data_IF_599424587447
#
_entry.id   IF_599424587447
#
_cell.length_a   1.000
_cell.length_b   1.000
_cell.length_c   1.000
_cell.angle_alpha   90.00
_cell.angle_beta   90.00
_cell.angle_gamma   90.00
#
_symmetry.space_group_name_H-M   'P 1'
#
loop_
_entity.id
_entity.type
_entity.pdbx_description
1 polymer ?
#
# COMPACT_ATOMS: atom_id res chain seq x y z
N UNK A 1 9.88 6.80 -6.33
CA UNK A 1 9.13 5.63 -5.30
C UNK A 1 8.07 5.50 -6.89
N UNK A 2 7.62 6.58 -7.23
CA UNK A 2 6.28 6.10 -8.18
C UNK A 2 6.73 5.07 -9.52
N UNK A 3 7.84 5.50 -9.82
CA UNK A 3 8.67 4.73 -10.97
C UNK A 3 8.91 3.52 -10.41
N UNK A 4 9.08 3.22 -9.18
CA UNK A 4 9.70 1.43 -9.19
C UNK A 4 8.27 0.59 -8.83
N UNK A 5 6.94 1.55 -8.54
CA UNK A 5 5.78 0.74 -8.68
C UNK A 5 5.26 0.41 -9.73
N UNK A 6 5.54 1.14 -11.00
CA UNK A 6 5.13 1.09 -12.72
C UNK A 6 6.23 0.00 -12.99
N UNK A 7 7.65 0.01 -12.82
CA UNK A 7 8.61 -1.36 -12.61
C UNK A 7 8.13 -2.32 -12.41
N UNK A 8 7.44 -2.15 -11.09
CA UNK A 8 6.63 -3.73 -10.73
C UNK A 8 5.20 -3.86 -11.57
N UNK A 9 4.71 -2.93 -12.11
CA UNK A 9 3.50 -3.45 -12.15
C UNK A 9 3.48 -4.18 -13.77
N UNK A 10 4.44 -3.59 -14.63
CA UNK A 10 4.60 -4.32 -15.68
C UNK A 10 4.46 -5.42 -15.79
N UNK A 11 5.84 -6.45 -14.98
CA UNK A 11 6.04 -7.71 -15.28
C UNK A 11 4.66 -8.71 -14.75
N UNK A 12 3.77 -8.06 -13.32
CA UNK A 12 2.54 -8.53 -13.01
C UNK A 12 2.02 -8.88 -13.80
N UNK A 13 1.70 -7.76 -14.61
CA UNK A 13 0.88 -7.86 -15.64
C UNK A 13 1.04 -9.47 -16.79
N UNK A 14 2.51 -8.96 -17.18
CA UNK A 14 3.03 -10.13 -17.71
C UNK A 14 2.80 -11.38 -17.23
N UNK A 15 3.33 -11.62 -15.97
CA UNK A 15 2.84 -12.90 -15.30
C UNK A 15 1.66 -12.99 -14.75
N UNK A 16 0.89 -12.81 -14.83
CA UNK A 16 -1.12 -12.55 -15.22
C UNK A 16 -1.47 -13.03 -16.32
N UNK A 17 -1.11 -12.51 -17.28
CA UNK A 17 -1.63 -13.07 -18.51
C UNK A 17 -2.12 -14.48 -18.81
N UNK A 18 -1.79 -15.53 -18.63
CA UNK A 18 -1.80 -16.55 -18.72
C UNK A 18 -2.50 -16.94 -18.06
N UNK A 19 -3.21 -16.66 -16.71
CA UNK A 19 -4.49 -16.90 -16.26
C UNK A 19 -4.63 -18.22 -15.83
N UNK A 20 -3.62 -18.97 -16.12
CA UNK A 20 -3.32 -20.37 -15.50
C UNK A 20 -3.16 -20.83 -14.47
N UNK A 21 -2.42 -19.78 -13.43
CA UNK A 21 -1.97 -19.62 -12.08
C UNK A 21 -3.05 -20.32 -11.04
N UNK A 22 -2.71 -21.42 -10.52
CA UNK A 22 -3.99 -21.66 -9.39
C UNK A 22 -4.28 -20.85 -8.32
N UNK A 23 -2.79 -19.82 -7.83
CA UNK A 23 -2.50 -18.52 -7.14
C UNK A 23 -3.93 -17.28 -7.45
N UNK A 24 -4.04 -17.27 -9.11
CA UNK A 24 -4.42 -16.62 -9.46
C UNK A 24 -6.60 -16.79 -9.58
N UNK A 25 -6.36 -17.85 -9.78
CA UNK A 25 -8.17 -18.50 -9.82
C UNK A 25 -8.26 -18.28 -8.67
N UNK A 26 -7.56 -18.84 -7.44
CA UNK A 26 -8.24 -18.59 -5.70
C UNK A 26 -8.31 -17.36 -5.44
N UNK A 27 -7.67 -16.15 -5.83
CA UNK A 27 -7.23 -14.64 -5.78
C UNK A 27 -8.64 -14.14 -6.31
N UNK A 28 -8.98 -14.80 -7.67
CA UNK A 28 -10.43 -14.55 -8.51
C UNK A 28 -11.77 -14.94 -7.47
N UNK A 29 -11.86 -15.66 -7.46
CA UNK A 29 -12.55 -16.74 -6.48
C UNK A 29 -12.46 -15.90 -5.01
N UNK A 30 -11.68 -15.93 -4.67
CA UNK A 30 -11.73 -14.84 -2.95
C UNK A 30 -12.16 -13.58 -3.73
N UNK A 31 -11.72 -13.07 -3.87
CA UNK A 31 -12.53 -11.67 -5.06
C UNK A 31 -14.09 -11.04 -5.25
N UNK A 32 -14.47 -12.57 -6.07
CA UNK A 32 -15.48 -12.27 -6.74
C UNK A 32 -17.04 -12.46 -5.46
N UNK A 33 -16.63 -13.08 -4.28
CA UNK A 33 -17.29 -13.34 -2.98
C UNK A 33 -17.48 -11.97 -2.45
N UNK A 34 -18.59 -11.66 -2.88
CA UNK A 34 -19.22 -10.23 -2.27
C UNK A 34 -19.70 -10.48 -0.73
N UNK A 35 -19.69 -11.22 -0.34
CA UNK A 35 -20.77 -12.05 0.76
C UNK A 35 -19.60 -11.59 2.43
N UNK A 36 -18.07 -11.81 1.90
CA UNK A 36 -17.00 -11.54 2.52
C UNK A 36 -16.73 -10.03 3.05
N UNK A 37 -17.82 -9.12 2.48
CA UNK A 37 -17.83 -7.44 2.58
C UNK A 37 -18.66 -7.47 3.11
N UNK A 38 -19.68 -8.24 3.98
CA UNK A 38 -20.73 -7.70 4.73
C UNK A 38 -20.44 -7.37 6.20
N UNK A 39 -19.38 -8.32 6.46
CA UNK A 39 -19.03 -8.06 8.16
C UNK A 39 -18.10 -6.76 8.29
N UNK A 40 -18.96 -5.37 8.53
CA UNK A 40 -18.02 -4.17 8.60
C UNK A 40 -16.67 -4.19 9.77
N UNK A 41 -16.99 -4.88 10.92
CA UNK A 41 -15.68 -4.90 12.00
C UNK A 41 -14.38 -6.09 11.27
N UNK A 42 -14.45 -7.03 10.75
CA UNK A 42 -13.37 -7.53 10.46
C UNK A 42 -12.98 -6.32 9.87
N UNK A 43 -13.51 -6.35 8.59
CA UNK A 43 -13.37 -5.85 7.30
C UNK A 43 -12.11 -4.37 7.74
N UNK A 44 -12.65 -3.71 8.75
CA UNK A 44 -11.80 -2.56 9.03
C UNK A 44 -11.21 -2.85 10.20
N UNK A 45 -10.70 -4.12 10.99
CA UNK A 45 -9.64 -4.05 11.54
C UNK A 45 -8.22 -4.93 10.67
N UNK A 46 -8.80 -5.92 9.67
CA UNK A 46 -8.20 -6.10 8.70
C UNK A 46 -7.39 -5.11 7.70
N UNK A 47 -8.18 -4.15 7.16
CA UNK A 47 -7.60 -2.60 6.92
C UNK A 47 -6.80 -1.55 7.59
N UNK A 48 -7.49 -1.44 9.12
CA UNK A 48 -6.62 -0.76 9.69
C UNK A 48 -4.76 -1.67 10.07
N UNK A 49 -5.07 -3.06 10.36
CA UNK A 49 -3.76 -3.88 10.68
C UNK A 49 -2.49 -3.57 9.77
N UNK A 50 -3.31 -3.61 8.53
CA UNK A 50 -2.35 -3.54 7.37
C UNK A 50 -2.14 -2.51 6.59
N UNK A 51 -2.54 -1.00 7.44
CA UNK A 51 -2.62 -0.03 7.33
C UNK A 51 -1.30 0.41 7.91
N UNK A 52 -1.52 0.12 9.45
CA UNK A 52 -0.38 0.01 10.63
C UNK A 52 0.98 -0.30 10.41
N UNK A 53 0.74 -2.07 10.30
CA UNK A 53 1.88 -2.97 9.25
C UNK A 53 2.56 -1.91 8.23
N UNK A 54 2.06 -1.41 7.19
CA UNK A 54 2.52 -0.79 5.67
C UNK A 54 3.07 0.71 6.41
N UNK A 55 2.38 1.44 7.30
CA UNK A 55 3.00 2.71 7.65
C UNK A 55 4.17 2.52 8.92
N UNK A 56 4.38 1.74 9.70
CA UNK A 56 5.27 0.84 10.31
C UNK A 56 6.97 0.56 9.46
N UNK A 57 6.39 -0.30 8.84
CA UNK A 57 7.11 -0.68 7.99
C UNK A 57 8.40 0.63 6.90
N UNK A 58 7.47 1.73 6.90
CA UNK A 58 8.09 2.81 5.92
C UNK A 58 8.59 3.54 7.38
N UNK A 59 8.36 3.43 8.30
CA UNK A 59 8.65 4.34 8.89
C UNK A 59 10.42 3.56 9.33
N UNK A 60 10.15 2.21 9.78
CA UNK A 60 11.61 1.33 9.92
C UNK A 60 12.61 2.14 8.53
N UNK A 61 12.49 2.19 7.69
CA UNK A 61 12.91 2.13 6.63
C UNK A 61 13.42 3.93 6.59
N UNK A 62 12.63 5.06 7.20
CA UNK A 62 13.50 5.71 7.35
C UNK A 62 14.16 6.19 8.40
N UNK A 63 14.57 5.46 9.58
CA UNK A 63 15.70 4.83 10.18
C UNK A 63 16.61 3.86 9.62
N UNK A 64 16.70 3.65 8.69
CA UNK A 64 17.28 2.90 8.27
C UNK A 64 18.40 3.76 7.14
N UNK A 65 19.44 3.33 7.02
CA UNK A 65 20.72 4.00 6.22
C UNK A 65 20.60 3.61 5.25
N UNK A 66 20.27 2.31 4.31
CA UNK A 66 19.80 1.87 2.97
C UNK A 66 18.42 1.73 3.00
N UNK A 67 17.68 2.65 3.12
CA UNK A 67 15.72 2.87 3.70
C UNK A 67 16.15 3.08 2.42
N UNK A 68 16.27 4.31 1.52
CA UNK A 68 15.48 4.19 0.16
C UNK A 68 15.74 3.24 -1.03
N UNK A 69 16.32 2.12 -0.97
CA UNK A 69 16.59 0.80 -1.72
C UNK A 69 15.20 0.23 -1.26
N UNK A 70 15.02 -0.25 0.55
CA UNK A 70 13.79 -1.13 1.07
C UNK A 70 12.97 -0.66 0.32
N UNK A 71 12.52 0.95 0.66
CA UNK A 71 11.11 1.45 -0.02
C UNK A 71 10.60 0.98 -1.63
N UNK A 72 12.15 1.38 -1.77
CA UNK A 72 12.26 1.44 -3.54
C UNK A 72 11.27 -0.45 -4.17
N UNK A 73 12.14 -1.59 -2.99
CA UNK A 73 12.21 -2.64 -3.32
C UNK A 73 10.16 -3.30 -3.13
N UNK A 74 9.66 -2.58 -2.07
CA UNK A 74 8.47 -2.43 -1.34
C UNK A 74 7.68 -2.16 -2.37
N UNK A 75 7.86 -0.85 -3.22
CA UNK A 75 7.11 -0.18 -4.20
C UNK A 75 6.94 -1.38 -5.08
N UNK A 76 7.77 -1.87 -6.01
CA UNK A 76 7.79 -2.72 -6.33
C UNK A 76 7.10 -3.70 -6.65
N UNK A 77 7.24 -4.33 -5.10
CA UNK A 77 6.32 -5.67 -5.01
C UNK A 77 4.87 -5.85 -4.86
N UNK A 78 4.42 -4.23 -4.46
CA UNK A 78 3.07 -3.99 -4.29
C UNK A 78 2.79 -3.63 -5.98
N UNK A 79 3.80 -3.11 -6.57
CA UNK A 79 3.24 -2.65 -7.73
C UNK A 79 2.98 -4.13 -8.97
N UNK A 80 4.01 -5.07 -8.48
CA UNK A 80 3.90 -6.77 -9.07
C UNK A 80 2.56 -7.02 -9.17
N UNK A 81 2.19 -7.03 -7.65
CA UNK A 81 1.25 -7.58 -6.70
C UNK A 81 -0.49 -7.03 -8.04
N UNK A 82 -0.54 -5.85 -7.51
CA UNK A 82 -1.29 -5.53 -8.29
C UNK A 82 -1.68 -5.60 -9.90
N UNK A 83 -0.24 -5.59 -10.60
CA UNK A 83 -0.28 -5.91 -12.33
C UNK A 83 -1.01 -7.51 -11.95
N UNK A 84 -0.22 -8.43 -11.40
CA UNK A 84 -0.79 -9.94 -11.25
C UNK A 84 -2.43 -9.92 -10.78
N UNK A 85 -2.71 -9.69 -9.50
CA UNK A 85 -4.22 -9.95 -9.54
C UNK A 85 -5.19 -8.81 -10.47
N UNK A 86 -4.73 -7.56 -11.00
CA UNK A 86 -5.62 -7.34 -12.38
C UNK A 86 -5.87 -7.69 -13.55
N UNK A 87 -4.31 -9.00 -13.62
CA UNK A 87 -4.71 -9.76 -15.43
C UNK A 87 -5.13 -10.81 -14.70
N UNK A 88 -5.25 -11.35 -13.50
CA UNK A 88 -5.90 -12.51 -13.41
C UNK A 88 -7.58 -12.31 -13.26
N UNK A 89 -7.94 -11.12 -12.79
CA UNK A 89 -9.18 -10.80 -12.38
C UNK A 89 -10.09 -10.78 -13.94
N UNK A 90 -9.37 -9.84 -14.49
CA UNK A 90 -10.01 -10.07 -15.95
C UNK A 90 -9.85 -11.08 -16.76
N UNK A 91 -9.30 -12.08 -16.71
CA UNK A 91 -9.72 -13.07 -17.55
C UNK A 91 -10.08 -14.16 -16.88
N UNK A 92 -10.95 -14.12 -15.17
CA UNK A 92 -11.84 -14.85 -14.85
C UNK A 92 -13.03 -14.39 -14.59
N UNK A 93 -13.04 -12.93 -14.40
CA UNK A 93 -14.50 -12.54 -14.53
C UNK A 93 -14.88 -11.26 -15.08
N UNK A 94 -14.24 -11.22 -16.27
CA UNK A 94 -14.31 -10.01 -17.27
C UNK A 94 -14.08 -8.92 -16.74
N UNK A 95 -14.28 -7.37 -17.91
CA UNK A 95 -13.60 -5.97 -17.37
C UNK A 95 -15.08 -5.34 -16.16
N UNK A 96 -16.42 -6.10 -15.91
CA UNK A 96 -17.18 -6.07 -15.15
C UNK A 96 -16.41 -6.11 -13.87
N UNK A 97 -16.52 -7.56 -13.40
CA UNK A 97 -15.73 -7.81 -12.39
C UNK A 97 -14.31 -7.24 -11.74
N UNK A 98 -13.45 -6.49 -12.70
CA UNK A 98 -12.72 -5.77 -12.83
C UNK A 98 -12.88 -4.66 -12.31
N UNK A 99 -13.52 -3.82 -12.64
CA UNK A 99 -14.30 -2.43 -12.45
C UNK A 99 -14.99 -2.66 -10.93
N UNK A 100 -15.52 -3.42 -10.60
CA UNK A 100 -16.21 -3.42 -9.58
C UNK A 100 -14.98 -4.04 -8.27
N UNK A 101 -13.94 -5.14 -8.78
CA UNK A 101 -12.76 -4.98 -7.69
C UNK A 101 -11.63 -3.51 -7.81
N UNK A 102 -11.52 -2.51 -8.74
CA UNK A 102 -10.97 -1.36 -8.91
C UNK A 102 -11.57 -0.62 -7.91
N UNK A 103 -13.25 0.13 -8.20
CA UNK A 103 -13.62 0.90 -6.71
C UNK A 103 -14.12 0.58 -5.44
N UNK A 104 -13.72 -1.53 -4.96
CA UNK A 104 -13.85 -1.70 -4.06
C UNK A 104 -12.46 -2.10 -3.00
N UNK A 105 -11.82 -2.45 -3.67
CA UNK A 105 -10.61 -2.70 -3.27
C UNK A 105 -9.24 -2.00 -3.50
N UNK A 106 -9.03 -1.76 -4.82
CA UNK A 106 -8.16 -0.75 -5.46
C UNK A 106 -7.73 0.58 -4.97
N UNK A 107 -9.13 1.49 -5.00
CA UNK A 107 -9.58 2.90 -3.95
C UNK A 107 -8.56 2.61 -3.10
N UNK A 108 -9.30 1.95 -2.08
CA UNK A 108 -8.59 2.52 -0.20
C UNK A 108 -7.14 2.06 -0.43
N UNK A 109 -6.82 0.78 -1.30
CA UNK A 109 -5.36 0.42 -1.53
C UNK A 109 -4.34 2.07 -2.05
N UNK A 110 -4.87 2.42 -3.03
CA UNK A 110 -4.19 3.45 -3.83
C UNK A 110 -4.50 5.07 -2.73
N UNK A 111 -5.13 4.76 -1.48
CA UNK A 111 -5.23 6.27 -1.32
C UNK A 111 -4.39 5.91 0.10
N UNK A 112 -3.73 4.83 0.60
CA UNK A 112 -3.05 4.38 1.57
C UNK A 112 -1.44 4.59 0.69
N UNK A 113 -1.29 4.21 -0.27
CA UNK A 113 -0.04 4.27 -1.15
C UNK A 113 0.19 5.40 -1.38
N UNK A 114 -0.77 6.21 -1.90
CA UNK A 114 0.01 8.18 -1.56
C UNK A 114 0.03 8.59 -0.31
N UNK A 115 -0.69 8.33 0.49
CA UNK A 115 0.22 8.16 2.05
C UNK A 115 1.68 7.81 2.25
N UNK A 116 1.36 6.87 1.62
CA UNK A 116 2.88 5.98 1.98
C UNK A 116 3.54 6.49 1.30
N UNK A 117 3.51 7.09 -0.10
CA UNK A 117 4.68 7.58 -0.80
C UNK A 117 5.07 8.95 -0.49
N UNK A 118 4.14 10.34 -0.32
CA UNK A 118 3.88 11.21 1.02
C UNK A 118 5.39 10.75 2.09
N UNK A 119 5.01 9.59 3.07
CA UNK A 119 5.47 9.52 4.26
C UNK A 119 7.12 9.12 3.81
N UNK A 120 7.19 8.19 2.64
CA UNK A 120 8.22 7.95 2.52
C UNK A 120 9.42 8.91 1.46
N UNK A 121 8.47 9.84 1.26
CA UNK A 121 9.63 11.10 0.60
C UNK A 121 10.54 11.49 1.66
N UNK A 122 9.33 12.02 3.15
CA UNK A 122 10.32 12.54 4.11
C UNK A 122 11.04 11.28 5.09
N UNK A 123 11.04 9.98 4.99
CA UNK A 123 11.75 8.88 5.23
C UNK A 123 13.10 8.83 4.80
N UNK A 124 12.87 9.07 3.08
CA UNK A 124 14.02 9.25 2.33
C UNK A 124 14.75 10.26 2.86
N UNK A 125 14.46 11.28 2.79
CA UNK A 125 15.29 12.54 3.13
C UNK A 125 16.00 12.10 4.69
N UNK A 126 15.32 11.62 5.51
CA UNK A 126 16.03 11.21 6.94
C UNK A 126 16.91 10.62 6.95
N UNK A 127 16.45 9.07 6.09
CA UNK A 127 18.00 8.04 5.74
C UNK A 127 19.04 8.57 4.60
N UNK A 128 18.71 9.27 4.05
CA UNK A 128 20.09 9.71 3.05
C UNK A 128 20.44 11.01 3.98
N UNK A 129 20.03 11.48 5.11
CA UNK A 129 21.04 12.31 6.48
C UNK A 129 21.77 11.47 7.31
N UNK A 130 20.67 10.41 7.65
CA UNK A 130 21.85 9.67 8.29
C UNK A 130 23.00 9.01 7.67
N UNK A 131 22.36 8.65 6.40
CA UNK A 131 24.03 8.04 5.79
C UNK A 131 25.28 8.90 5.48
N UNK A 132 24.92 10.28 5.48
CA UNK A 132 26.05 11.14 5.17
C UNK A 132 26.43 11.36 6.79
N UNK A 133 25.73 11.45 7.63
CA UNK A 133 26.34 11.60 9.18
C UNK A 133 27.04 9.94 9.41
N UNK A 134 26.99 9.23 8.55
CA UNK A 134 27.95 7.51 8.77
C UNK A 134 28.69 8.06 8.49
N UNK A 135 28.40 7.86 6.83
CA UNK A 135 30.43 7.99 5.89
C UNK A 135 30.11 9.00 4.97
N UNK A 136 29.78 9.88 5.58
CA UNK A 136 30.08 11.47 4.43
C UNK A 136 30.64 12.55 5.54
N UNK A 137 30.76 12.28 7.14
CA UNK A 137 31.63 13.22 7.94
C UNK A 137 30.74 14.26 8.76
N UNK A 138 29.44 13.97 8.62
CA UNK A 138 28.14 14.60 9.50
C UNK A 138 27.23 15.89 9.18
N UNK A 139 26.27 15.82 8.89
CA UNK A 139 24.91 16.71 9.53
C UNK A 139 24.82 17.20 10.82
N UNK A 140 24.73 18.22 11.49
CA UNK A 140 24.78 18.64 12.64
C UNK A 140 23.28 17.92 13.75
N UNK A 141 23.78 17.19 14.06
CA UNK A 141 23.21 15.89 15.06
C UNK A 141 21.79 16.28 15.77
N UNK A 142 21.65 18.00 15.44
CA UNK A 142 20.54 18.73 16.07
C UNK A 142 19.63 18.83 14.71
N UNK A 143 19.82 18.75 13.55
CA UNK A 143 18.78 18.75 12.51
C UNK A 143 18.27 17.60 12.05
N UNK A 144 18.97 16.01 12.42
CA UNK A 144 18.60 15.23 12.27
C UNK A 144 17.63 14.45 13.67
N UNK A 145 17.94 15.11 14.65
CA UNK A 145 16.48 15.15 15.69
C UNK A 145 15.70 15.72 15.59
N UNK A 146 15.32 16.75 14.90
CA UNK A 146 14.30 17.52 14.62
C UNK A 146 13.54 17.01 12.81
N UNK A 147 14.66 16.76 12.14
CA UNK A 147 13.48 15.92 11.30
C UNK A 147 12.81 14.31 11.68
N UNK A 148 13.68 13.78 12.61
CA UNK A 148 12.89 12.85 13.25
C UNK A 148 11.54 12.97 13.90
N UNK A 149 11.39 14.32 14.46
CA UNK A 149 10.66 14.53 15.57
C UNK A 149 9.30 14.56 14.10
N UNK A 150 9.77 15.21 13.42
CA UNK A 150 8.71 15.99 12.53
C UNK A 150 8.06 14.70 11.55
N UNK A 151 8.92 13.52 11.64
CA UNK A 151 8.65 12.21 10.39
C UNK A 151 7.84 12.10 11.35
N UNK A 152 7.71 11.62 12.95
CA UNK A 152 7.08 11.35 13.92
C UNK A 152 5.30 11.62 13.94
N UNK A 153 5.63 13.35 14.08
CA UNK A 153 4.29 14.04 14.00
C UNK A 153 3.61 13.47 13.05
N UNK A 154 4.42 13.42 11.30
CA UNK A 154 3.96 13.10 10.04
C UNK A 154 2.91 11.76 10.10
N UNK A 155 4.24 11.04 10.85
CA UNK A 155 3.80 9.28 10.73
C UNK A 155 2.28 9.80 11.87
N UNK A 156 1.60 10.16 12.95
CA UNK A 156 0.43 10.08 13.66
C UNK A 156 -0.29 10.81 12.40
N UNK A 157 0.02 11.78 11.99
CA UNK A 157 -0.85 12.30 10.97
C UNK A 157 -1.70 11.18 9.93
N UNK A 158 -0.38 10.12 9.32
CA UNK A 158 -0.63 9.87 8.24
C UNK A 158 -1.76 8.61 9.02
N UNK A 159 -1.40 7.99 10.51
CA UNK A 159 -1.92 6.91 11.03
C UNK A 159 -3.68 7.39 10.86
N UNK A 160 -3.91 8.66 11.49
CA UNK A 160 -5.25 9.28 11.80
C UNK A 160 -5.45 8.99 10.22
N UNK A 161 -5.30 9.74 9.06
CA UNK A 161 -5.82 9.62 7.94
C UNK A 161 -5.84 8.51 7.41
N UNK A 162 -5.25 7.38 8.06
CA UNK A 162 -5.08 5.73 7.43
C UNK A 162 -6.82 5.58 8.43
N UNK A 163 -6.77 5.53 9.42
CA UNK A 163 -7.61 5.00 10.22
C UNK A 163 -9.22 5.87 9.61
N UNK A 164 -9.03 6.92 9.52
CA UNK A 164 -9.98 7.71 9.09
C UNK A 164 -10.29 7.17 7.89
N UNK A 165 -9.60 6.90 6.90
CA UNK A 165 -9.59 6.27 5.52
C UNK A 165 -10.45 4.40 5.69
N UNK A 166 -9.67 3.94 6.65
CA UNK A 166 -10.42 2.85 6.45
C UNK A 166 -11.78 2.66 7.01
N UNK A 167 -11.89 3.60 7.87
CA UNK A 167 -13.36 3.54 8.43
C UNK A 167 -14.69 3.75 7.46
N UNK A 168 -13.91 4.82 6.62
CA UNK A 168 -14.61 5.74 5.58
C UNK A 168 -15.47 4.42 4.74
N UNK A 169 -13.80 3.82 4.07
CA UNK A 169 -13.91 2.81 3.12
C UNK A 169 -15.07 1.70 3.30
N UNK A 170 -14.14 1.04 4.32
CA UNK A 170 -15.49 -0.36 4.99
C UNK A 170 -16.78 0.50 5.20
N UNK A 171 -17.24 1.56 5.67
CA UNK A 171 -18.54 1.82 5.56
C UNK A 171 -18.99 2.04 4.39
N UNK A 172 -18.47 2.41 3.90
CA UNK A 172 -18.88 2.32 1.92
C UNK A 172 -19.27 0.93 1.47
N UNK A 173 -18.06 0.25 2.01
CA UNK A 173 -18.26 -1.34 1.52
C UNK A 173 -19.37 -1.72 1.94
N UNK A 174 -19.86 -1.52 3.35
CA UNK A 174 -20.66 -2.49 3.68
C UNK A 174 -22.24 -2.11 3.42
N UNK A 175 -21.97 -0.75 2.78
CA UNK A 175 -23.12 -0.18 2.65
C UNK A 175 -23.56 -0.28 1.38
N UNK A 176 -22.91 -0.59 0.05
CA UNK A 176 -22.66 -0.77 -0.81
C UNK A 176 -23.14 -2.44 -1.18
N UNK A 177 -22.58 -3.24 -0.63
CA UNK A 177 -22.63 -4.49 -0.05
C UNK A 177 -24.44 -4.38 -0.26
N UNK A 178 -24.96 -4.13 0.97
CA UNK A 178 -26.81 -3.95 1.23
C UNK A 178 -27.67 -3.45 0.31
N UNK A 179 -26.79 -2.99 -0.94
CA UNK A 179 -27.61 -1.99 -1.73
C UNK A 179 -27.80 -3.51 -3.44
N UNK A 180 -26.46 -4.28 -2.75
CA UNK A 180 -26.65 -5.38 -4.14
C UNK A 180 -27.44 -6.63 -4.06
N UNK A 181 -27.29 -6.70 -2.93
CA UNK A 181 -28.11 -7.99 -2.09
C UNK A 181 -29.25 -7.74 -1.95
#
# INVERSE_FOLDING_TARGET
MAAALLAGYLPGLWAGRSGQTGLGQQLAAYYGRAEQFSAWGPLCLDQLAAAFLQLFFVLLCGFFAAGPVLLGLFFAAKGLFWGFCAANILQQNGAAGLLLYWVWAYLPALCLFFLCLWLAGYAAQLSGGLFQSVFGGGAPRGQLHAAARRLGVRFGVALLCAGLLSVVLSALGAFAARWVG
#
